data_IF_269999817683
#
_entry.id   IF_269999817683
#
_cell.length_a   1.000
_cell.length_b   1.000
_cell.length_c   1.000
_cell.angle_alpha   90.00
_cell.angle_beta   90.00
_cell.angle_gamma   90.00
#
_symmetry.space_group_name_H-M   'P 1'
#
loop_
_entity.id
_entity.type
_entity.pdbx_description
1 polymer ?
#
# COMPACT_ATOMS: atom_id res chain seq x y z
N UNK A 1 -18.30 -13.58 13.42
CA UNK A 1 -18.25 -12.16 13.24
C UNK A 1 -18.12 -10.91 14.26
N UNK A 2 -17.12 -10.61 14.38
CA UNK A 2 -16.76 -10.04 15.19
C UNK A 2 -16.41 -8.07 14.91
N UNK A 3 -16.97 -7.37 15.53
CA UNK A 3 -16.96 -5.81 15.17
C UNK A 3 -16.11 -4.92 16.43
N UNK A 4 -14.59 -4.59 17.00
CA UNK A 4 -14.12 -4.38 17.61
C UNK A 4 -14.06 -2.69 17.08
N UNK A 5 -14.57 -1.67 18.41
CA UNK A 5 -15.19 -0.17 18.16
C UNK A 5 -13.89 0.34 18.83
N UNK A 6 -13.13 1.25 17.96
CA UNK A 6 -12.11 1.82 18.55
C UNK A 6 -10.93 1.31 18.13
N UNK A 7 -11.07 0.17 17.18
CA UNK A 7 -9.86 -0.85 17.29
C UNK A 7 -8.82 -0.30 15.78
N UNK A 8 -7.65 -0.04 16.53
CA UNK A 8 -6.47 0.13 15.89
C UNK A 8 -4.82 -1.11 15.61
N UNK A 9 -5.47 -2.20 16.85
CA UNK A 9 -4.16 -3.11 16.74
C UNK A 9 -3.07 -3.21 16.74
N UNK A 10 -2.22 -1.82 16.48
CA UNK A 10 -1.20 -1.80 15.73
C UNK A 10 -1.28 -1.64 14.03
N UNK A 11 -2.29 -1.96 13.42
CA UNK A 11 -2.41 -2.15 12.47
C UNK A 11 -1.91 -0.70 11.70
N UNK A 12 -1.33 -0.66 10.30
CA UNK A 12 -0.73 0.43 9.49
C UNK A 12 -1.90 0.28 7.99
N UNK A 13 -2.27 1.15 7.31
CA UNK A 13 -2.76 1.32 5.97
C UNK A 13 -2.06 2.36 5.65
N UNK A 14 -1.73 2.02 3.98
CA UNK A 14 -1.21 2.73 3.24
C UNK A 14 -2.02 3.02 1.73
N UNK A 15 -2.46 4.41 1.53
CA UNK A 15 -3.15 4.76 0.58
C UNK A 15 -2.53 6.03 -0.43
N UNK A 16 -2.03 4.93 -1.20
CA UNK A 16 -1.64 6.00 -2.72
C UNK A 16 -2.22 6.29 -3.83
N UNK A 17 -2.41 7.42 -4.07
CA UNK A 17 -3.27 7.95 -5.22
C UNK A 17 -2.34 8.48 -6.25
N UNK A 18 -1.97 8.21 -7.24
CA UNK A 18 -1.57 7.98 -8.35
C UNK A 18 -1.83 8.42 -9.68
N UNK A 19 -1.24 9.22 -10.59
CA UNK A 19 -1.52 9.56 -11.97
C UNK A 19 -0.98 8.22 -12.83
N UNK A 20 -1.63 7.91 -13.68
CA UNK A 20 -1.20 6.61 -15.01
C UNK A 20 -0.21 7.52 -16.37
N UNK A 21 1.35 7.34 -16.21
CA UNK A 21 2.15 7.91 -16.83
C UNK A 21 2.19 7.35 -17.97
N UNK A 22 1.92 5.66 -17.90
CA UNK A 22 2.46 4.84 -18.69
C UNK A 22 1.50 4.71 -19.94
N UNK A 23 1.31 3.27 -20.58
CA UNK A 23 0.02 3.09 -21.33
C UNK A 23 -0.73 2.56 -21.03
N UNK A 24 -2.17 3.38 -20.66
CA UNK A 24 -3.10 2.98 -19.90
C UNK A 24 -3.60 1.43 -20.66
N UNK A 25 -3.65 1.50 -22.02
CA UNK A 25 -4.01 -0.15 -22.34
C UNK A 25 -3.56 -1.25 -21.64
N UNK A 26 -1.89 -1.03 -21.06
CA UNK A 26 -1.55 -2.50 -20.73
C UNK A 26 -1.00 -2.46 -18.92
N UNK A 27 -1.55 -1.29 -18.06
CA UNK A 27 -1.42 -1.12 -17.09
C UNK A 27 -2.15 -1.60 -15.95
N UNK A 28 -3.64 -2.51 -16.50
CA UNK A 28 -4.30 -2.85 -15.50
C UNK A 28 -3.71 -4.51 -15.54
N UNK A 29 -3.06 -5.19 -16.77
CA UNK A 29 -2.67 -6.47 -16.89
C UNK A 29 -0.96 -6.19 -16.46
N UNK A 30 -0.62 -5.56 -16.28
CA UNK A 30 0.39 -5.00 -15.32
C UNK A 30 0.43 -5.24 -13.84
N UNK A 31 -0.82 -4.76 -13.61
CA UNK A 31 -0.94 -4.65 -11.76
C UNK A 31 -1.77 -6.23 -11.61
N UNK A 32 -2.04 -7.06 -12.44
CA UNK A 32 -2.72 -8.20 -12.08
C UNK A 32 -1.88 -9.68 -12.72
N UNK A 33 -0.47 -9.39 -13.42
CA UNK A 33 0.49 -10.25 -13.77
C UNK A 33 1.63 -9.72 -12.91
N UNK A 34 1.99 -9.23 -12.95
CA UNK A 34 3.29 -8.45 -12.44
C UNK A 34 3.91 -7.68 -10.85
N UNK A 35 2.58 -7.08 -10.54
CA UNK A 35 2.21 -5.97 -9.29
C UNK A 35 2.03 -6.90 -8.20
N UNK A 36 0.70 -7.61 -8.34
CA UNK A 36 -0.18 -8.47 -7.56
C UNK A 36 1.11 -9.63 -7.45
N UNK A 37 1.71 -10.76 -8.09
CA UNK A 37 2.12 -11.87 -7.95
C UNK A 37 3.55 -11.37 -7.74
N UNK A 38 3.99 -10.31 -7.48
CA UNK A 38 5.47 -9.87 -6.82
C UNK A 38 4.99 -10.00 -5.55
N UNK A 39 4.41 -9.41 -4.90
CA UNK A 39 4.03 -9.41 -3.61
C UNK A 39 3.00 -10.83 -2.91
N UNK A 40 1.83 -11.63 -3.81
CA UNK A 40 1.99 -12.71 -3.38
C UNK A 40 3.45 -13.87 -3.04
N UNK A 41 4.33 -13.86 -4.19
CA UNK A 41 5.55 -14.69 -4.12
C UNK A 41 6.26 -13.83 -3.06
N UNK A 42 6.13 -13.09 -2.34
CA UNK A 42 7.18 -12.05 -1.36
C UNK A 42 6.69 -13.10 -0.33
N UNK A 43 5.47 -13.50 -0.13
CA UNK A 43 5.03 -14.27 1.40
C UNK A 43 5.37 -13.52 2.70
N UNK A 44 5.00 -12.20 2.66
CA UNK A 44 5.21 -11.79 3.68
C UNK A 44 3.57 -11.92 4.90
N UNK A 45 4.49 -12.11 6.17
CA UNK A 45 3.24 -12.48 6.76
C UNK A 45 2.57 -11.89 8.42
N UNK A 46 2.91 -10.28 7.61
CA UNK A 46 2.00 -9.13 8.31
C UNK A 46 1.68 -8.42 7.05
N UNK A 47 1.39 -8.32 5.93
CA UNK A 47 1.11 -7.65 4.50
C UNK A 47 -0.93 -8.39 4.58
N UNK A 48 -1.43 -7.67 5.13
CA UNK A 48 -3.00 -8.52 5.31
C UNK A 48 -4.29 -7.95 4.32
N UNK A 49 -3.60 -6.75 3.43
CA UNK A 49 -4.06 -7.10 2.19
C UNK A 49 -3.29 -5.62 1.09
N UNK A 50 -3.42 -6.02 -0.04
CA UNK A 50 -2.99 -5.54 -1.36
C UNK A 50 -4.02 -5.00 -2.66
N UNK A 51 -4.65 -3.83 -2.47
CA UNK A 51 -5.39 -3.95 -3.54
C UNK A 51 -5.09 -2.79 -4.42
N UNK A 52 -5.26 -2.99 -5.84
CA UNK A 52 -5.39 -1.58 -6.81
C UNK A 52 -6.85 -1.50 -7.26
N UNK A 53 -6.40 -0.17 -7.59
CA UNK A 53 -8.09 -0.06 -8.21
C UNK A 53 -7.82 1.34 -9.40
N UNK A 54 -8.28 1.02 -10.13
CA UNK A 54 -8.13 1.93 -11.42
C UNK A 54 -9.41 2.28 -11.95
N UNK A 55 -9.20 3.55 -12.23
CA UNK A 55 -10.34 4.91 -13.19
C UNK A 55 -10.57 4.16 -13.96
N UNK A 56 -12.06 4.05 -14.63
CA UNK A 56 -12.24 3.64 -15.51
C UNK A 56 -11.77 3.91 -16.82
N UNK A 57 -11.31 5.25 -16.91
CA UNK A 57 -10.36 4.96 -18.19
C UNK A 57 -9.01 5.25 -18.11
N UNK A 58 -8.36 4.08 -17.24
CA UNK A 58 -7.50 3.64 -16.39
C UNK A 58 -6.41 5.65 -16.73
N UNK A 59 -6.50 6.60 -16.63
CA UNK A 59 -5.65 7.69 -16.00
C UNK A 59 -5.00 7.99 -14.76
N UNK A 60 -5.98 6.87 -13.56
CA UNK A 60 -5.83 7.37 -12.48
C UNK A 60 -5.71 5.94 -11.67
N UNK A 61 -4.62 5.90 -10.86
CA UNK A 61 -4.81 4.75 -9.73
C UNK A 61 -5.11 4.88 -8.28
N UNK A 62 -5.29 3.99 -7.68
CA UNK A 62 -5.49 3.94 -5.99
C UNK A 62 -5.02 2.58 -5.65
N UNK A 63 -3.67 2.52 -4.84
CA UNK A 63 -3.11 1.55 -4.34
C UNK A 63 -3.51 1.00 -2.45
N UNK A 64 -4.25 0.55 -1.86
CA UNK A 64 -4.86 0.21 -0.18
C UNK A 64 -4.22 -0.71 -0.37
N UNK A 65 -2.88 -0.77 1.01
CA UNK A 65 -2.36 -2.02 1.62
C UNK A 65 -1.99 -1.97 2.98
N UNK A 66 -2.70 -2.64 3.71
CA UNK A 66 -2.71 -3.07 5.14
C UNK A 66 -2.05 -3.79 5.68
N UNK A 67 -1.32 -3.70 7.06
CA UNK A 67 -0.20 -4.22 7.76
C UNK A 67 -0.65 -4.45 9.09
N UNK A 68 -0.63 -5.71 9.47
CA UNK A 68 -0.58 -5.86 11.49
C UNK A 68 0.36 -4.32 11.96
N UNK A 69 1.00 -4.35 11.57
CA UNK A 69 1.90 -3.08 12.25
C UNK A 69 3.01 -2.42 11.30
N UNK A 70 3.14 -1.55 11.88
CA UNK A 70 4.89 -0.62 11.55
C UNK A 70 5.98 -1.62 11.20
N UNK A 71 6.21 -2.66 11.61
CA UNK A 71 7.25 -3.25 11.39
C UNK A 71 6.76 -4.46 9.73
N UNK A 72 5.38 -5.10 9.69
CA UNK A 72 4.76 -5.48 8.43
C UNK A 72 5.11 -4.60 7.45
N UNK A 73 4.79 -2.71 7.41
CA UNK A 73 4.83 -2.33 6.61
C UNK A 73 6.54 -1.82 6.03
N UNK A 74 7.26 -1.57 7.10
CA UNK A 74 8.74 -2.01 6.71
C UNK A 74 9.00 -2.73 6.08
N UNK A 75 8.90 -4.07 6.60
CA UNK A 75 8.85 -5.37 5.30
C UNK A 75 8.71 -5.23 4.08
N UNK A 76 7.33 -4.78 4.15
CA UNK A 76 6.81 -4.62 2.36
C UNK A 76 7.50 -3.46 1.64
N UNK A 77 8.03 -2.36 1.88
CA UNK A 77 8.30 -1.29 1.60
C UNK A 77 9.89 -1.69 1.11
N UNK A 78 10.75 -2.22 2.13
CA UNK A 78 12.31 -3.05 1.79
C UNK A 78 12.06 -3.77 0.77
N UNK A 79 10.77 -4.65 0.80
CA UNK A 79 10.86 -5.93 -0.43
C UNK A 79 10.74 -5.37 -1.82
N UNK A 80 10.14 -3.96 -1.83
CA UNK A 80 9.52 -3.08 -2.73
C UNK A 80 10.62 -2.57 -3.34
N UNK A 81 11.40 -1.86 -3.05
CA UNK A 81 13.09 -1.47 -3.14
C UNK A 81 13.79 -2.14 -3.67
N UNK A 82 13.80 -3.72 -3.02
CA UNK A 82 15.20 -4.64 -3.40
C UNK A 82 14.66 -5.67 -4.69
N UNK A 83 13.61 -5.49 -5.30
CA UNK A 83 13.10 -6.13 -6.42
C UNK A 83 12.64 -4.85 -7.93
N UNK A 84 12.57 -5.56 -8.59
CA UNK A 84 13.04 -4.76 -10.08
C UNK A 84 11.51 -4.45 -10.27
N UNK A 85 10.10 -4.84 -9.89
CA UNK A 85 9.21 -4.36 -10.14
C UNK A 85 9.20 -2.92 -9.57
N UNK A 86 9.87 -2.23 -8.84
CA UNK A 86 9.84 -0.71 -8.04
C UNK A 86 10.51 0.21 -9.50
N UNK A 87 11.45 -0.21 -10.28
CA UNK A 87 11.34 0.64 -11.58
C UNK A 87 10.49 0.73 -12.28
N UNK A 88 9.67 -0.84 -12.60
CA UNK A 88 8.39 -1.10 -13.30
C UNK A 88 7.14 0.24 -12.95
N UNK A 89 7.07 -0.12 -11.65
CA UNK A 89 6.42 0.96 -11.08
C UNK A 89 6.44 2.06 -11.21
N UNK A 90 7.58 2.93 -11.52
CA UNK A 90 7.65 4.09 -11.38
C UNK A 90 7.82 4.62 -12.83
N UNK A 91 7.69 3.72 -13.58
CA UNK A 91 7.84 3.78 -15.68
C UNK A 91 6.48 4.09 -15.62
N UNK A 92 5.63 3.29 -14.79
CA UNK A 92 3.88 3.74 -15.12
C UNK A 92 3.33 4.77 -14.24
N UNK A 93 3.48 5.39 -13.34
CA UNK A 93 2.55 5.91 -12.36
C UNK A 93 3.60 7.06 -11.44
N UNK A 94 2.79 8.44 -11.63
CA UNK A 94 3.29 9.29 -10.59
C UNK A 94 2.88 9.61 -9.43
N UNK A 95 3.14 9.16 -8.23
CA UNK A 95 2.43 9.49 -6.78
C UNK A 95 1.75 10.84 -7.30
N UNK A 96 0.63 11.12 -6.67
CA UNK A 96 -0.10 12.19 -6.38
C UNK A 96 -0.34 12.62 -4.73
N UNK A 97 -0.90 11.62 -4.11
CA UNK A 97 -0.97 11.42 -2.66
C UNK A 97 0.04 10.36 -1.95
N UNK A 98 0.02 10.43 -0.83
CA UNK A 98 0.72 9.05 0.19
C UNK A 98 0.25 9.41 1.25
N UNK A 99 -0.80 8.58 2.00
CA UNK A 99 -1.44 9.01 3.31
C UNK A 99 -1.06 7.73 3.95
N UNK A 100 -0.67 7.72 5.33
CA UNK A 100 0.08 7.01 6.08
C UNK A 100 -0.76 6.47 7.14
N UNK A 101 -1.69 5.58 7.39
CA UNK A 101 -2.41 5.32 8.78
C UNK A 101 -2.61 4.48 9.90
N UNK A 102 -2.48 5.16 11.10
CA UNK A 102 -1.83 4.57 12.03
C UNK A 102 -0.73 4.34 12.79
N UNK A 103 -0.38 3.48 14.07
CA UNK A 103 0.81 3.82 14.85
C UNK A 103 2.25 3.37 13.70
N UNK A 104 3.13 4.53 13.70
CA UNK A 104 4.52 3.88 12.95
C UNK A 104 5.17 4.66 13.66
N UNK A 105 6.41 3.75 13.29
CA UNK A 105 7.77 3.81 14.38
C UNK A 105 8.88 4.55 13.46
N UNK A 106 9.60 5.00 14.04
CA UNK A 106 10.08 5.97 13.50
C UNK A 106 11.59 5.65 12.38
N UNK A 107 11.92 4.09 12.22
CA UNK A 107 12.48 3.49 11.82
C UNK A 107 11.77 3.79 9.69
N UNK A 108 10.57 3.41 10.25
CA UNK A 108 9.67 3.34 9.03
C UNK A 108 9.38 4.77 8.09
N UNK A 109 9.00 6.38 9.28
CA UNK A 109 8.96 7.33 9.34
C UNK A 109 10.36 7.86 8.60
N UNK A 110 11.31 7.32 8.91
CA UNK A 110 12.55 7.67 7.93
C UNK A 110 12.73 6.98 6.72
N UNK A 111 12.45 6.14 6.40
CA UNK A 111 12.47 5.11 4.98
C UNK A 111 11.57 5.75 4.02
N UNK A 112 10.28 6.48 4.58
CA UNK A 112 9.32 6.41 3.69
C UNK A 112 9.41 8.15 3.27
N UNK A 113 9.95 9.08 3.98
CA UNK A 113 10.50 10.09 3.84
C UNK A 113 10.81 10.48 2.59
N UNK A 114 11.46 9.82 1.76
CA UNK A 114 11.59 10.16 -0.01
C UNK A 114 10.24 10.18 -0.91
N UNK A 115 9.42 9.64 0.12
CA UNK A 115 7.77 9.40 -0.90
C UNK A 115 6.82 10.46 -0.42
N UNK A 116 7.67 11.37 0.31
CA UNK A 116 6.48 12.61 0.57
C UNK A 116 5.46 11.60 1.46
N UNK A 117 5.15 10.86 2.24
CA UNK A 117 3.70 10.53 3.09
C UNK A 117 3.03 11.91 4.21
N UNK A 118 2.51 11.68 4.38
CA UNK A 118 1.57 12.25 5.11
C UNK A 118 0.51 11.46 6.24
N UNK A 119 1.06 11.59 7.77
CA UNK A 119 1.20 10.48 8.47
C UNK A 119 -0.58 11.46 9.21
N UNK A 120 -1.69 10.03 9.60
CA UNK A 120 -2.72 10.14 10.54
C UNK A 120 -2.96 9.30 11.30
N UNK A 121 -3.30 9.60 12.66
CA UNK A 121 -3.35 8.65 13.79
C UNK A 121 -4.95 8.32 13.57
N UNK A 122 -4.62 7.05 14.34
CA UNK A 122 -6.25 6.23 14.77
C UNK A 122 -7.30 7.62 15.29
N UNK A 123 -8.26 7.89 14.79
CA UNK A 123 -9.42 8.97 15.38
C UNK A 123 -10.25 7.89 16.19
N UNK A 124 -10.51 6.73 15.95
CA UNK A 124 -11.93 5.93 15.88
C UNK A 124 -12.92 5.29 14.85
N UNK A 125 -13.62 4.07 15.30
CA UNK A 125 -14.03 3.20 14.17
C UNK A 125 -13.84 1.69 14.63
N UNK A 126 -14.07 0.90 13.66
CA UNK A 126 -14.03 -0.57 14.28
C UNK A 126 -13.47 -1.51 12.87
N UNK A 127 -12.90 -2.76 13.12
CA UNK A 127 -13.09 -3.58 12.15
C UNK A 127 -13.94 -4.73 11.88
N UNK A 128 -14.33 -5.08 10.94
CA UNK A 128 -14.84 -6.64 11.43
C UNK A 128 -13.89 -7.68 11.44
N UNK A 129 -13.93 -7.93 12.10
CA UNK A 129 -12.45 -9.63 11.91
C UNK A 129 -13.31 -11.18 11.84
N UNK A 130 -14.33 -10.96 10.86
CA UNK A 130 -14.70 -12.06 10.32
C UNK A 130 -13.77 -12.79 9.50
N UNK A 131 -14.17 -13.84 9.52
CA UNK A 131 -12.90 -15.00 8.62
C UNK A 131 -13.87 -16.08 7.83
#
# INVERSE_FOLDING_TARGET
MTKVRNHHSGGVTFMLQMDVVGDRDEVGEWIRSRSVETVVASNESGTRGFQWFLREDSSKAVLIERFDDSDAAKERVENLFADPVAGEWQERFTPTSFLVCGPVKNDLIELLEPMNPEFYEFAGGFVDTRV
#
